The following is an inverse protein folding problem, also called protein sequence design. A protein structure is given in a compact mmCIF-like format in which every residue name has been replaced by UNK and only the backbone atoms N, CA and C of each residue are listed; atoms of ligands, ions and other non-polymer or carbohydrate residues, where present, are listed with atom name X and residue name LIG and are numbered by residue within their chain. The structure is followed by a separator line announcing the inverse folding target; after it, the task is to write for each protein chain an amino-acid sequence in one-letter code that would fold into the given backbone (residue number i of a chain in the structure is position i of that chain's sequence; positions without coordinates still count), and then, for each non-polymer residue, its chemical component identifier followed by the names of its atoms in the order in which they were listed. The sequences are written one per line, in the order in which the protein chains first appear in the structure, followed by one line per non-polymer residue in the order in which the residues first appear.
data_IF_418067851648
#
_entry.id   IF_418067851648
#
_cell.length_a   1.000
_cell.length_b   1.000
_cell.length_c   1.000
_cell.angle_alpha   90.00
_cell.angle_beta   90.00
_cell.angle_gamma   90.00
#
_symmetry.space_group_name_H-M   'P 1'
#
loop_
_entity.id
_entity.type
_entity.pdbx_description
1 polymer ?
#
# COMPACT_ATOMS: atom_id res chain seq x y z
N UNK A 1 -14.19 -16.10 0.18
CA UNK A 1 -13.15 -14.95 0.77
C UNK A 1 -12.02 -14.43 -0.21
N UNK A 2 -12.70 -13.28 -0.97
CA UNK A 2 -11.22 -13.02 -2.14
C UNK A 2 -10.49 -11.90 -1.94
N UNK A 3 -9.07 -12.28 -1.51
CA UNK A 3 -7.88 -11.81 -1.24
C UNK A 3 -7.21 -11.05 -2.51
N UNK A 4 -6.94 -9.66 -2.31
CA UNK A 4 -6.22 -8.70 -3.48
C UNK A 4 -5.14 -8.29 -3.03
N UNK A 5 -3.95 -8.55 -3.39
CA UNK A 5 -2.07 -8.09 -3.32
C UNK A 5 -2.18 -7.02 -4.08
N UNK A 6 -1.99 -5.65 -3.67
CA UNK A 6 -1.42 -4.85 -4.76
C UNK A 6 0.30 -4.91 -3.96
N UNK A 7 0.97 -4.83 -5.20
CA UNK A 7 2.40 -4.99 -5.43
C UNK A 7 3.23 -3.66 -5.73
N UNK A 8 3.70 -2.62 -5.33
CA UNK A 8 4.85 -1.74 -5.70
C UNK A 8 5.92 -1.92 -5.62
N UNK A 9 5.82 -2.48 -7.12
CA UNK A 9 7.55 -2.05 -7.76
C UNK A 9 8.82 -0.72 -7.19
N UNK A 10 9.83 -1.69 -7.38
CA UNK A 10 10.97 -0.21 -6.89
C UNK A 10 12.05 -0.59 -8.41
N UNK A 11 12.10 0.59 -8.36
CA UNK A 11 12.42 2.10 -8.18
C UNK A 11 11.33 2.45 -8.80
N UNK A 12 10.36 3.72 -8.24
CA UNK A 12 9.32 3.66 -8.15
C UNK A 12 9.75 5.37 -9.10
N UNK A 13 10.17 5.68 -9.80
CA UNK A 13 10.00 7.06 -9.85
C UNK A 13 9.01 8.49 -9.77
N UNK A 14 7.69 8.00 -9.85
CA UNK A 14 6.88 9.14 -9.04
C UNK A 14 5.98 8.00 -8.35
N UNK A 15 6.78 8.25 -6.63
CA UNK A 15 5.90 7.32 -5.70
C UNK A 15 4.44 8.11 -5.43
N UNK A 16 4.29 9.44 -5.34
CA UNK A 16 2.91 10.24 -5.37
C UNK A 16 1.82 9.19 -6.08
N UNK A 17 1.80 9.47 -7.42
CA UNK A 17 1.02 8.75 -8.46
C UNK A 17 0.90 7.58 -9.00
N UNK A 18 1.60 6.91 -8.16
CA UNK A 18 1.32 5.26 -8.11
C UNK A 18 0.58 4.88 -7.17
N UNK A 19 1.39 5.40 -5.70
CA UNK A 19 0.82 5.14 -4.62
C UNK A 19 -0.81 5.79 -4.16
N UNK A 20 -1.29 7.11 -4.93
CA UNK A 20 -2.43 7.78 -4.78
C UNK A 20 -3.37 6.13 -5.49
N UNK A 21 -3.11 5.61 -6.93
CA UNK A 21 -3.70 4.87 -7.42
C UNK A 21 -4.17 4.00 -6.33
N UNK A 22 -2.92 3.32 -6.25
CA UNK A 22 -2.85 1.86 -5.09
C UNK A 22 -3.57 2.28 -3.77
N UNK A 23 -4.04 3.05 -3.36
CA UNK A 23 -4.52 3.77 -2.21
C UNK A 23 -5.53 3.68 -2.44
N UNK A 24 -6.26 4.63 -3.82
CA UNK A 24 -7.93 4.42 -4.26
C UNK A 24 -8.50 3.04 -4.11
N UNK A 25 -7.28 2.38 -5.06
CA UNK A 25 -7.83 0.56 -5.07
C UNK A 25 -8.15 0.06 -3.93
N UNK A 26 -7.16 0.05 -2.97
CA UNK A 26 -6.83 -0.71 -1.91
C UNK A 26 -8.27 -0.58 -1.31
N UNK A 27 -9.05 1.15 -0.89
CA UNK A 27 -9.48 1.08 -0.30
C UNK A 27 -11.24 0.49 -0.46
N UNK A 28 -11.52 1.32 -1.75
CA UNK A 28 -12.39 0.69 -2.76
C UNK A 28 -12.82 -1.02 -2.68
N UNK A 29 -11.94 -1.40 -2.92
CA UNK A 29 -11.80 -3.12 -2.46
C UNK A 29 -12.11 -3.06 -0.70
N UNK A 30 -11.76 -2.68 -0.11
CA UNK A 30 -12.24 -3.14 1.30
C UNK A 30 -13.31 -2.65 1.96
N UNK A 31 -13.88 -1.94 1.12
CA UNK A 31 -14.82 -1.23 1.64
C UNK A 31 -15.75 -2.52 0.68
N UNK A 32 -15.62 -2.75 -0.03
CA UNK A 32 -16.13 -4.32 -0.63
C UNK A 32 -16.21 -5.74 -0.08
N UNK A 33 -15.69 -5.22 1.34
CA UNK A 33 -15.37 -6.77 2.24
C UNK A 33 -14.18 -7.55 1.69
N UNK A 34 -13.38 -7.33 0.55
CA UNK A 34 -12.47 -7.69 0.25
C UNK A 34 -11.46 -8.00 1.41
N UNK A 35 -10.52 -8.73 1.02
CA UNK A 35 -9.04 -8.74 1.75
C UNK A 35 -8.13 -8.34 1.11
N UNK A 36 -7.17 -7.05 1.92
CA UNK A 36 -6.50 -6.24 1.13
C UNK A 36 -5.48 -6.41 1.85
N UNK A 37 -4.25 -6.21 0.79
CA UNK A 37 -2.62 -5.40 1.69
C UNK A 37 -2.10 -5.20 0.51
N UNK A 38 -1.05 -4.07 0.73
CA UNK A 38 -0.09 -4.12 -0.18
C UNK A 38 1.07 -3.73 0.25
N UNK A 39 2.11 -4.27 -0.32
CA UNK A 39 3.81 -5.03 -0.24
C UNK A 39 4.81 -3.86 -0.78
N UNK A 40 5.59 -3.25 -0.62
CA UNK A 40 6.44 -2.60 -1.53
C UNK A 40 7.92 -2.11 -0.59
N UNK A 41 8.36 -1.47 -1.75
CA UNK A 41 9.32 -0.41 -1.01
C UNK A 41 9.02 0.75 -0.80
N UNK A 42 8.85 1.11 0.99
CA UNK A 42 8.37 2.18 1.04
C UNK A 42 9.66 3.24 1.50
N UNK A 43 10.46 4.22 0.89
CA UNK A 43 11.57 5.13 1.87
C UNK A 43 10.51 5.71 3.13
N UNK A 44 11.46 6.25 3.96
CA UNK A 44 10.77 6.72 4.93
C UNK A 44 10.15 8.07 5.02
N UNK A 45 10.61 8.60 3.87
CA UNK A 45 10.00 10.23 3.78
C UNK A 45 8.57 10.10 3.12
N UNK A 46 8.59 9.13 2.57
CA UNK A 46 7.16 8.68 2.44
C UNK A 46 6.27 8.22 3.02
N UNK A 47 6.43 7.34 3.78
CA UNK A 47 6.02 6.83 4.86
C UNK A 47 4.32 7.53 5.47
N UNK A 48 4.22 8.53 5.26
CA UNK A 48 2.84 9.62 5.51
C UNK A 48 2.13 9.33 4.85
N UNK A 49 2.26 8.84 3.51
CA UNK A 49 1.29 9.02 2.21
C UNK A 49 0.74 7.24 2.85
N UNK A 50 1.58 6.33 3.18
CA UNK A 50 1.48 5.32 3.14
C UNK A 50 0.14 5.38 4.55
N UNK A 51 0.56 5.65 5.81
CA UNK A 51 -0.17 5.89 7.10
C UNK A 51 -1.45 6.54 6.62
N UNK A 52 -1.88 7.04 5.59
CA UNK A 52 -3.05 7.86 5.29
C UNK A 52 -3.96 6.62 5.37
N UNK A 53 -3.20 5.39 4.64
CA UNK A 53 -4.27 4.05 3.87
C UNK A 53 -4.59 3.55 5.14
N UNK A 54 -5.95 4.16 6.35
CA UNK A 54 -5.82 3.29 7.35
C UNK A 54 -6.77 1.98 7.21
N UNK A 55 -6.37 0.81 8.17
CA UNK A 55 -7.17 -0.16 8.26
C UNK A 55 -6.59 -0.89 6.67
N UNK A 56 -5.41 -0.64 5.96
CA UNK A 56 -5.06 -1.87 4.72
C UNK A 56 -3.73 -1.58 5.36
N UNK A 57 -3.78 -3.02 5.42
CA UNK A 57 -2.10 -3.76 6.15
C UNK A 57 -1.27 -2.90 4.84
N UNK A 58 0.16 -2.47 5.12
CA UNK A 58 0.84 -2.42 4.23
C UNK A 58 2.26 -3.00 4.72
N UNK A 59 2.91 -4.15 3.93
CA UNK A 59 4.53 -4.33 4.07
C UNK A 59 5.38 -3.69 3.37
N UNK A 60 6.05 -3.12 4.27
CA UNK A 60 7.83 -2.29 3.92
C UNK A 60 8.48 -4.02 3.46
N UNK A 61 8.99 -4.16 2.14
CA UNK A 61 10.19 -5.21 2.03
C UNK A 61 11.63 -4.93 2.51
N UNK A 62 11.55 -3.49 2.27
CA UNK A 62 13.09 -3.04 2.96
C UNK A 62 13.48 -2.92 4.45
N UNK A 63 12.26 -2.68 4.93
CA UNK A 63 12.54 -3.06 6.45
C UNK A 63 12.19 -4.25 7.20
N UNK A 64 11.73 -5.23 6.27
CA UNK A 64 11.20 -6.50 6.67
C UNK A 64 9.40 -6.37 7.81
N UNK A 65 8.71 -5.06 7.63
CA UNK A 65 7.70 -5.12 8.75
C UNK A 65 6.79 -4.42 8.25
N UNK A 66 5.29 -4.12 9.20
CA UNK A 66 4.84 -3.63 9.11
C UNK A 66 4.22 -2.24 9.17
N UNK A 67 3.94 -1.54 8.37
CA UNK A 67 3.95 -0.17 8.56
C UNK A 67 2.56 0.32 8.78
N UNK A 68 1.25 0.08 8.10
CA UNK A 68 0.05 0.26 9.02
C UNK A 68 -0.92 -0.95 8.88
#
# INVERSE_FOLDING_TARGET
MKIILFVLGFPNPFPGAGWTKVGFFAKHFKDRRYDVAVVGIFPRREHTLVLSWKWIPVYNVHTQGKIS
#
